data_IF_090589172094
#
_entry.id   IF_090589172094
#
_cell.length_a   1.000
_cell.length_b   1.000
_cell.length_c   1.000
_cell.angle_alpha   90.00
_cell.angle_beta   90.00
_cell.angle_gamma   90.00
#
_symmetry.space_group_name_H-M   'P 1'
#
loop_
_entity.id
_entity.type
_entity.pdbx_description
1 polymer ?
#
# COMPACT_ATOMS: atom_id res chain seq x y z
N UNK A 1 -9.40 3.09 11.07
CA UNK A 1 -8.06 3.36 11.56
C UNK A 1 -7.51 2.56 12.27
N UNK A 2 -7.83 3.25 13.59
CA UNK A 2 -7.36 2.66 14.95
C UNK A 2 -7.05 1.26 15.07
N UNK A 3 -8.66 0.32 15.09
CA UNK A 3 -8.71 -0.97 15.16
C UNK A 3 -7.76 -1.79 14.10
N UNK A 4 -7.25 -1.32 12.88
CA UNK A 4 -5.98 -1.98 11.84
C UNK A 4 -4.86 -1.62 12.45
N UNK A 5 -4.73 -0.81 13.11
CA UNK A 5 -3.33 -0.26 13.91
C UNK A 5 -3.14 -1.64 14.98
N UNK A 6 -4.35 -1.50 16.20
CA UNK A 6 -4.15 -2.74 17.09
C UNK A 6 -4.14 -3.77 15.88
N UNK A 7 -4.35 -4.29 15.32
CA UNK A 7 -4.46 -5.56 14.79
C UNK A 7 -2.74 -6.05 14.26
N UNK A 8 -2.78 -4.63 13.89
CA UNK A 8 -0.98 -4.48 13.18
C UNK A 8 0.15 -5.12 14.35
N UNK A 9 0.41 -4.68 15.13
CA UNK A 9 0.66 -4.22 16.68
C UNK A 9 1.40 -5.62 16.64
N UNK A 10 0.44 -6.45 17.28
CA UNK A 10 1.09 -7.47 17.49
C UNK A 10 2.02 -8.94 16.40
N UNK A 11 1.66 -8.26 15.59
CA UNK A 11 2.27 -8.85 14.18
C UNK A 11 3.54 -8.49 14.38
N UNK A 12 4.27 -7.62 14.58
CA UNK A 12 5.46 -6.95 15.07
C UNK A 12 6.09 -7.30 15.45
N UNK A 13 5.56 -8.24 17.10
CA UNK A 13 6.12 -8.64 17.91
C UNK A 13 7.21 -10.26 17.31
N UNK A 14 8.44 -10.04 17.98
CA UNK A 14 9.16 -11.46 17.60
C UNK A 14 8.33 -12.81 17.81
N UNK A 15 7.97 -13.34 16.97
CA UNK A 15 7.78 -15.13 16.82
C UNK A 15 8.97 -15.81 18.28
N UNK A 16 8.31 -15.93 19.09
CA UNK A 16 9.32 -16.65 20.43
C UNK A 16 9.85 -18.10 19.96
N UNK A 17 11.46 -18.22 19.99
CA UNK A 17 11.85 -19.18 19.26
C UNK A 17 10.96 -20.53 20.31
N UNK A 18 9.79 -21.93 19.40
CA UNK A 18 9.14 -22.73 20.47
C UNK A 18 10.25 -23.51 20.98
N UNK A 19 10.10 -23.85 22.00
CA UNK A 19 11.25 -24.21 23.25
C UNK A 19 11.03 -25.33 23.55
N UNK A 20 10.12 -26.11 22.22
CA UNK A 20 9.69 -27.89 22.18
C UNK A 20 10.27 -28.15 21.34
N UNK A 21 11.89 -28.83 21.09
CA UNK A 21 12.40 -29.28 20.28
C UNK A 21 11.71 -30.45 20.36
N UNK A 22 10.82 -31.09 18.97
CA UNK A 22 10.26 -32.09 18.15
C UNK A 22 11.59 -32.32 17.68
N UNK A 23 12.24 -33.68 17.81
CA UNK A 23 13.04 -34.25 16.82
C UNK A 23 14.57 -33.33 16.63
N UNK A 24 14.81 -33.42 18.15
CA UNK A 24 16.40 -32.73 18.23
C UNK A 24 16.34 -31.70 17.61
N UNK A 25 15.64 -30.83 17.42
CA UNK A 25 15.61 -29.41 16.73
C UNK A 25 15.95 -29.43 15.03
N UNK A 26 15.11 -30.58 13.92
CA UNK A 26 15.20 -30.46 13.07
C UNK A 26 13.85 -29.99 12.53
N UNK A 27 12.50 -30.82 13.60
CA UNK A 27 11.66 -30.07 12.92
C UNK A 27 11.03 -28.61 13.66
N UNK A 28 12.05 -27.62 14.40
CA UNK A 28 12.05 -26.24 14.39
C UNK A 28 11.86 -25.52 13.61
N UNK A 29 12.63 -25.99 12.39
CA UNK A 29 13.20 -25.49 11.12
C UNK A 29 12.62 -25.29 10.07
N UNK A 30 11.23 -25.92 10.01
CA UNK A 30 10.18 -26.09 8.98
C UNK A 30 9.16 -25.18 10.05
N UNK A 31 8.72 -25.13 11.20
CA UNK A 31 7.16 -24.26 11.68
C UNK A 31 7.97 -23.06 11.38
N UNK A 32 8.99 -22.31 12.34
CA UNK A 32 9.05 -20.93 12.39
C UNK A 32 9.35 -20.27 11.24
N UNK A 33 9.59 -20.91 10.14
CA UNK A 33 9.74 -19.83 8.69
C UNK A 33 8.19 -19.81 8.23
N UNK A 34 7.49 -20.43 8.23
CA UNK A 34 5.59 -20.40 7.85
C UNK A 34 5.38 -19.51 8.94
N UNK A 35 5.29 -19.89 10.09
CA UNK A 35 4.44 -19.18 10.90
C UNK A 35 4.96 -17.07 10.81
N UNK A 36 6.69 -17.17 10.44
CA UNK A 36 6.66 -15.64 10.24
C UNK A 36 6.78 -15.59 8.46
N UNK A 37 6.08 -16.58 7.69
CA UNK A 37 6.03 -15.88 6.58
C UNK A 37 4.43 -15.42 6.84
N UNK A 38 3.47 -16.28 7.24
CA UNK A 38 2.35 -15.89 7.56
C UNK A 38 1.62 -14.40 8.24
N UNK A 39 2.47 -14.30 9.10
CA UNK A 39 2.13 -13.05 9.44
C UNK A 39 2.82 -12.01 9.00
N UNK A 40 4.08 -12.47 8.30
CA UNK A 40 4.44 -11.01 7.32
C UNK A 40 3.66 -10.63 6.16
N UNK A 41 2.57 -11.77 5.69
CA UNK A 41 1.45 -11.64 4.55
C UNK A 41 0.35 -11.06 5.12
N UNK A 42 0.14 -11.02 6.70
CA UNK A 42 -1.01 -11.11 7.30
C UNK A 42 -0.62 -8.69 7.58
N UNK A 43 0.41 -9.21 8.25
CA UNK A 43 1.38 -7.66 8.22
C UNK A 43 1.45 -6.67 6.76
N UNK A 44 1.10 -7.27 5.84
CA UNK A 44 1.10 -6.39 4.28
C UNK A 44 0.11 -6.13 3.86
N UNK A 45 -0.87 -7.32 4.02
CA UNK A 45 -2.54 -6.98 4.12
C UNK A 45 -3.02 -6.07 5.01
N UNK A 46 -3.18 -6.02 6.11
CA UNK A 46 -3.61 -4.72 6.80
C UNK A 46 -2.57 -3.68 7.00
N UNK A 47 -1.27 -3.57 6.25
CA UNK A 47 -0.63 -2.08 6.23
C UNK A 47 -1.51 -1.68 4.70
N UNK A 48 -1.49 -2.51 3.77
CA UNK A 48 -2.16 -1.92 2.65
C UNK A 48 -3.98 -1.30 2.98
N UNK A 49 -4.48 -1.89 3.79
CA UNK A 49 -5.86 -1.77 4.29
C UNK A 49 -5.57 0.14 4.92
N UNK A 50 -4.59 -0.11 5.75
CA UNK A 50 -4.16 1.20 6.44
C UNK A 50 -4.02 2.24 5.22
N UNK A 51 -2.98 1.72 4.27
CA UNK A 51 -2.67 2.86 3.16
C UNK A 51 -3.90 2.99 2.10
N UNK A 52 -5.04 1.99 2.18
CA UNK A 52 -6.16 2.06 1.29
C UNK A 52 -6.72 3.34 1.96
N UNK A 53 -7.32 3.64 3.27
CA UNK A 53 -8.18 4.70 4.25
C UNK A 53 -7.07 5.91 3.75
N UNK A 54 -5.62 6.19 4.41
CA UNK A 54 -5.15 7.29 3.98
C UNK A 54 -4.98 7.90 2.47
N UNK A 55 -5.18 7.09 1.48
CA UNK A 55 -5.16 7.31 0.23
C UNK A 55 -6.47 7.80 0.04
N UNK A 56 -7.47 7.63 0.36
CA UNK A 56 -8.91 7.90 0.48
C UNK A 56 -9.09 9.72 1.02
N UNK A 57 -8.61 9.18 2.18
CA UNK A 57 -8.36 10.82 2.78
C UNK A 57 -7.49 11.58 2.44
N UNK A 58 -6.81 11.25 1.37
CA UNK A 58 -5.38 12.43 0.63
C UNK A 58 -6.89 13.03 -0.68
N UNK A 59 -7.32 12.01 -1.19
CA UNK A 59 -7.69 12.07 -2.60
C UNK A 59 -8.94 12.78 -2.07
N UNK A 60 -9.71 13.03 -0.94
CA UNK A 60 -11.11 13.50 -0.09
C UNK A 60 -10.53 15.36 -0.26
N UNK A 61 -9.24 15.12 0.47
CA UNK A 61 -8.61 17.01 0.87
C UNK A 61 -8.29 17.72 -0.68
N UNK A 62 -7.66 16.47 -1.83
CA UNK A 62 -7.58 17.14 -2.78
C UNK A 62 -9.14 17.72 -3.68
N UNK A 63 -9.92 16.92 -3.74
CA UNK A 63 -11.00 17.47 -4.32
C UNK A 63 -11.32 18.95 -3.60
N UNK A 64 -11.50 18.56 -2.11
CA UNK A 64 -11.99 19.64 -1.11
C UNK A 64 -10.85 21.25 -1.82
N UNK A 65 -10.12 21.14 -2.19
CA UNK A 65 -9.02 21.63 -2.34
C UNK A 65 -9.34 22.33 -3.57
N UNK A 66 -9.75 21.58 -5.00
CA UNK A 66 -10.20 21.78 -6.14
C UNK A 66 -11.59 22.51 -6.20
N UNK A 67 -12.44 22.44 -5.33
CA UNK A 67 -13.71 23.16 -4.96
C UNK A 67 -13.43 24.27 -4.80
N UNK A 68 -12.33 24.33 -3.11
CA UNK A 68 -12.02 25.62 -3.19
C UNK A 68 -11.39 26.64 -3.97
N UNK A 69 -10.61 26.03 -4.93
CA UNK A 69 -9.50 26.88 -5.91
C UNK A 69 -9.71 25.88 -7.51
N UNK A 70 -10.58 25.88 -8.45
CA UNK A 70 -11.00 25.11 -9.45
C UNK A 70 -9.10 25.55 -10.31
N UNK A 71 -8.58 26.43 -10.19
CA UNK A 71 -7.01 26.62 -11.25
C UNK A 71 -6.19 25.48 -10.05
N UNK A 72 -6.87 24.98 -9.06
CA UNK A 72 -5.23 24.74 -8.43
C UNK A 72 -4.89 23.34 -9.04
N UNK A 73 -3.27 23.59 -9.29
CA UNK A 73 -2.91 22.20 -10.25
C UNK A 73 -2.26 21.50 -9.06
N UNK A 74 -2.33 19.93 -8.83
CA UNK A 74 -1.33 19.15 -8.44
C UNK A 74 -0.38 18.31 -9.50
N UNK A 75 0.83 18.06 -8.58
CA UNK A 75 1.89 17.22 -9.62
C UNK A 75 0.96 16.03 -10.81
N UNK A 76 1.80 15.91 -11.59
CA UNK A 76 1.48 14.57 -12.78
C UNK A 76 1.14 13.44 -11.89
N UNK A 77 1.72 12.67 -10.97
CA UNK A 77 1.84 11.85 -10.27
C UNK A 77 0.84 11.50 -9.15
N UNK A 78 0.39 12.34 -8.90
CA UNK A 78 -0.62 12.93 -7.45
C UNK A 78 -1.69 13.18 -8.54
N UNK A 79 -2.01 13.39 -9.05
CA UNK A 79 -3.08 13.94 -10.15
C UNK A 79 -3.77 12.71 -10.85
N UNK A 80 -2.21 11.55 -11.41
CA UNK A 80 -2.76 10.48 -12.25
C UNK A 80 -3.40 9.48 -11.00
N UNK A 81 -3.20 9.44 -9.89
CA UNK A 81 -3.59 8.54 -8.98
C UNK A 81 -4.67 9.05 -8.40
N UNK A 82 -5.10 10.02 -8.25
CA UNK A 82 -6.50 10.34 -7.87
C UNK A 82 -7.60 10.43 -9.30
N UNK A 83 -6.83 10.49 -10.67
CA UNK A 83 -7.73 9.83 -11.55
C UNK A 83 -8.24 8.66 -11.21
N UNK A 84 -7.25 8.01 -11.38
CA UNK A 84 -7.50 6.25 -11.41
C UNK A 84 -8.41 5.51 -10.06
N UNK A 85 -8.19 6.54 -8.79
CA UNK A 85 -8.97 5.90 -7.61
C UNK A 85 -10.55 6.20 -7.75
N UNK A 86 -10.62 8.01 -8.36
CA UNK A 86 -11.88 8.50 -9.03
C UNK A 86 -12.74 7.68 -9.95
N UNK A 87 -12.64 6.68 -10.92
CA UNK A 87 -12.54 5.60 -11.24
C UNK A 87 -13.07 4.61 -10.30
N UNK A 88 -13.43 4.08 -9.62
CA UNK A 88 -13.41 3.31 -8.40
C UNK A 88 -14.32 3.85 -7.34
N UNK A 89 -13.47 4.44 -7.00
CA UNK A 89 -14.47 5.99 -5.46
C UNK A 89 -14.49 6.87 -6.19
N UNK A 90 -15.45 7.04 -6.76
CA UNK A 90 -16.11 8.40 -6.87
C UNK A 90 -16.24 9.42 -6.25
N UNK A 91 -16.18 10.79 -5.77
CA UNK A 91 -16.10 11.92 -5.15
C UNK A 91 -17.89 12.07 -4.63
N UNK A 92 -18.02 11.68 -3.43
CA UNK A 92 -19.75 11.83 -3.22
C UNK A 92 -19.73 13.22 -2.35
N UNK A 93 -20.71 13.39 -2.85
CA UNK A 93 -20.98 14.55 -2.18
C UNK A 93 -22.48 14.09 -0.74
N UNK A 94 -22.33 15.20 -0.12
CA UNK A 94 -23.18 14.62 1.02
C UNK A 94 -24.67 13.85 0.72
N UNK A 95 -25.06 14.53 -0.33
CA UNK A 95 -26.87 13.95 -0.47
C UNK A 95 -26.71 12.99 -1.62
N UNK A 96 -25.94 11.77 -2.09
CA UNK A 96 -25.24 11.34 -2.95
C UNK A 96 -25.24 9.84 -1.59
N UNK A 97 -26.17 8.97 -2.36
CA UNK A 97 -26.00 7.97 -1.72
C UNK A 97 -24.35 7.16 -1.49
N UNK A 98 -23.93 6.90 -0.36
CA UNK A 98 -22.38 6.00 -0.01
C UNK A 98 -22.03 5.39 -0.56
N UNK A 99 -20.86 5.38 -1.36
CA UNK A 99 -20.02 4.03 -2.12
C UNK A 99 -20.19 3.11 -0.74
N UNK A 100 -20.29 1.44 -1.07
CA UNK A 100 -20.05 0.34 -0.40
C UNK A 100 -18.77 0.15 -0.75
N UNK A 101 -17.99 -0.20 0.89
CA UNK A 101 -17.03 -0.43 1.45
C UNK A 101 -15.66 0.22 0.80
N UNK A 102 -15.81 1.96 0.66
CA UNK A 102 -14.86 2.04 0.28
C UNK A 102 -13.50 1.87 0.44
N UNK A 103 -12.76 1.79 1.43
CA UNK A 103 -11.82 1.72 1.78
C UNK A 103 -11.26 0.22 1.24
N UNK A 104 -12.08 -0.59 1.22
CA UNK A 104 -11.92 -2.19 0.32
C UNK A 104 -11.64 -2.04 -1.32
N UNK A 105 -12.34 -0.83 -1.81
CA UNK A 105 -11.63 -0.60 -2.86
C UNK A 105 -10.41 -0.36 -3.07
N UNK A 106 -10.22 0.78 -2.47
CA UNK A 106 -9.01 1.64 -2.05
C UNK A 106 -7.84 0.89 -1.96
N UNK A 107 -8.01 -0.13 -1.02
CA UNK A 107 -6.75 -1.40 -0.76
C UNK A 107 -6.64 -1.71 -1.97
N UNK A 108 -7.78 -2.92 -2.73
CA UNK A 108 -7.70 -3.41 -4.05
C UNK A 108 -7.41 -2.29 -5.38
N UNK A 109 -7.54 -1.09 -5.24
CA UNK A 109 -6.51 -0.26 -6.12
C UNK A 109 -4.61 -0.40 -5.70
N UNK A 110 -4.59 -0.04 -4.53
CA UNK A 110 -3.50 -0.23 -4.45
C UNK A 110 -2.41 -1.82 -4.52
N UNK A 111 -3.92 -3.07 -5.04
CA UNK A 111 -2.95 -4.52 -5.25
C UNK A 111 -2.49 -4.04 -6.54
N UNK A 112 -3.25 -3.39 -7.40
CA UNK A 112 -3.23 -3.49 -8.81
C UNK A 112 -2.42 -2.48 -9.56
N UNK A 113 -2.30 -1.11 -8.63
CA UNK A 113 -1.79 -0.27 -9.27
C UNK A 113 -0.07 0.17 -8.66
N UNK A 114 0.63 0.36 -9.71
CA UNK A 114 2.34 0.45 -9.26
C UNK A 114 2.57 1.44 -9.43
N UNK A 115 3.38 2.02 -8.72
CA UNK A 115 4.02 3.84 -8.46
C UNK A 115 4.57 3.92 -10.16
N UNK A 116 5.08 2.67 -10.48
CA UNK A 116 5.60 3.27 -11.93
C UNK A 116 5.00 3.94 -12.59
N UNK A 117 3.66 2.88 -12.75
CA UNK A 117 2.30 3.42 -13.36
C UNK A 117 2.09 4.96 -13.54
N UNK A 118 2.30 5.81 -12.35
CA UNK A 118 1.58 7.14 -12.03
C UNK A 118 2.85 8.17 -12.15
N UNK A 119 4.54 7.88 -11.84
CA UNK A 119 5.49 8.16 -11.90
C UNK A 119 5.92 8.56 -13.13
N UNK A 120 6.26 7.12 -14.03
CA UNK A 120 6.94 7.24 -15.14
C UNK A 120 8.12 6.01 -14.65
N UNK A 121 8.93 5.88 -15.38
CA UNK A 121 10.31 5.57 -15.55
C UNK A 121 11.28 6.50 -15.78
N UNK A 122 10.87 8.08 -15.26
CA UNK A 122 12.11 8.96 -15.36
C UNK A 122 12.30 9.09 -13.77
N UNK A 123 14.01 8.57 -13.59
CA UNK A 123 14.38 8.91 -12.15
C UNK A 123 14.30 10.80 -11.96
N UNK A 124 13.35 10.25 -10.50
CA UNK A 124 13.15 11.36 -9.88
C UNK A 124 14.10 11.73 -9.29
N UNK A 125 15.28 12.88 -10.08
CA UNK A 125 16.48 13.64 -9.53
C UNK A 125 15.70 14.41 -8.19
N UNK A 126 16.58 13.62 -7.16
CA UNK A 126 16.61 14.37 -5.98
C UNK A 126 17.25 15.77 -5.89
N UNK A 127 17.20 16.62 -5.53
CA UNK A 127 18.06 17.67 -5.40
C UNK A 127 19.21 17.26 -4.76
N UNK A 128 20.51 17.51 -4.80
CA UNK A 128 21.66 17.54 -4.74
C UNK A 128 21.70 15.80 -4.95
N UNK A 129 21.04 15.21 -5.42
CA UNK A 129 21.48 13.80 -5.45
C UNK A 129 22.53 13.32 -6.53
N UNK A 130 23.61 11.91 -5.77
CA UNK A 130 23.65 11.16 -6.45
C UNK A 130 22.87 10.47 -7.55
N UNK A 131 23.47 9.84 -8.54
CA UNK A 131 22.28 9.07 -9.22
C UNK A 131 22.29 7.58 -8.56
N UNK A 132 20.84 7.72 -8.33
CA UNK A 132 20.24 5.91 -7.50
C UNK A 132 20.45 4.92 -8.60
N UNK A 133 20.87 4.08 -7.80
CA UNK A 133 21.09 2.77 -8.90
C UNK A 133 20.26 2.29 -9.82
N UNK A 134 20.12 1.89 -10.86
CA UNK A 134 18.24 1.38 -11.81
C UNK A 134 18.53 0.27 -10.92
N UNK A 135 17.20 0.12 -10.38
CA UNK A 135 16.67 -1.24 -10.18
C UNK A 135 16.96 -2.31 -11.64
N UNK A 136 17.62 -3.07 -11.40
CA UNK A 136 18.05 -4.11 -12.36
C UNK A 136 16.83 -4.51 -13.14
N UNK A 137 16.51 -4.47 -14.38
CA UNK A 137 15.56 -4.97 -15.19
C UNK A 137 15.37 -6.07 -14.64
N UNK A 138 13.95 -6.85 -14.37
CA UNK A 138 13.72 -8.13 -14.86
C UNK A 138 14.47 -8.76 -15.80
N UNK A 139 15.22 -9.97 -15.68
CA UNK A 139 16.08 -10.66 -16.54
C UNK A 139 14.76 -11.41 -16.89
N UNK A 140 14.74 -11.31 -18.64
CA UNK A 140 13.71 -12.10 -18.93
C UNK A 140 13.96 -13.87 -18.98
N UNK A 141 13.29 -14.22 -18.34
CA UNK A 141 13.61 -15.58 -18.42
C UNK A 141 13.40 -16.17 -19.97
N UNK A 142 14.48 -17.01 -20.09
CA UNK A 142 15.04 -17.86 -21.64
C UNK A 142 13.80 -19.03 -21.54
N UNK A 143 13.28 -18.70 -22.82
CA UNK A 143 12.11 -20.18 -23.35
C UNK A 143 12.99 -20.96 -23.53
#
# INVERSE_FOLDING_TARGET
>A
MDALWQELKPLANPVPPDGVTADKGVGDLDAVPMVKLMRLQQAMDISRDILGEDLLNAAFWMDIRKLENPDRAFGPGPAAVLTGLRKLVPFQKPAEAPVTAPGDLASGFLKTAMPRDFYGSETIAMPGGEPRIPLAEPTKAAK
#
